data_IF_108647207327
#
_entry.id   IF_108647207327
#
_cell.length_a   1.000
_cell.length_b   1.000
_cell.length_c   1.000
_cell.angle_alpha   90.00
_cell.angle_beta   90.00
_cell.angle_gamma   90.00
#
_symmetry.space_group_name_H-M   'P 1'
#
loop_
_entity.id
_entity.type
_entity.pdbx_description
1 polymer ?
#
# COMPACT_ATOMS: atom_id res chain seq x y z
N UNK A 1 3.71 11.27 -9.61
CA UNK A 1 2.33 12.36 -10.34
C UNK A 1 2.66 13.05 -11.37
N UNK A 2 3.44 12.92 -11.86
CA UNK A 2 4.01 13.66 -13.09
C UNK A 2 4.90 14.86 -12.88
N UNK A 3 4.73 16.11 -13.38
CA UNK A 3 5.77 17.33 -13.24
C UNK A 3 5.24 18.17 -13.65
N UNK A 4 5.20 19.85 -13.52
CA UNK A 4 4.79 21.07 -13.55
C UNK A 4 3.61 21.43 -13.97
N UNK A 5 3.03 21.93 -15.03
CA UNK A 5 2.11 22.25 -15.28
C UNK A 5 1.22 20.57 -15.95
N UNK A 6 1.62 19.67 -16.05
CA UNK A 6 1.46 17.97 -16.36
C UNK A 6 1.41 17.48 -14.82
N UNK A 7 1.34 18.04 -13.64
CA UNK A 7 1.43 17.05 -12.42
C UNK A 7 -0.11 17.00 -11.88
N UNK A 8 -0.31 15.54 -11.72
CA UNK A 8 -1.33 14.99 -10.82
C UNK A 8 -2.20 16.06 -10.14
N UNK A 9 -3.17 16.58 -10.97
CA UNK A 9 -4.36 17.20 -9.88
C UNK A 9 -4.93 16.65 -8.57
N UNK A 10 -4.70 15.26 -8.58
CA UNK A 10 -4.81 14.49 -7.45
C UNK A 10 -3.72 13.95 -6.69
N UNK A 11 -2.53 14.79 -6.51
CA UNK A 11 -1.46 14.24 -6.27
C UNK A 11 -1.95 14.29 -5.00
N UNK A 12 -2.01 15.19 -3.64
CA UNK A 12 -2.28 15.71 -2.19
C UNK A 12 -3.37 14.97 -1.74
N UNK A 13 -4.77 15.10 -2.55
CA UNK A 13 -5.59 14.12 -2.03
C UNK A 13 -5.19 12.58 -1.92
N UNK A 14 -4.63 11.99 -3.30
CA UNK A 14 -3.89 10.32 -2.90
C UNK A 14 -2.87 10.24 -2.22
N UNK A 15 -1.85 11.06 -1.79
CA UNK A 15 -0.99 10.89 -1.23
C UNK A 15 -1.71 11.04 0.98
N UNK A 16 -2.79 11.67 0.89
CA UNK A 16 -3.61 11.98 2.08
C UNK A 16 -4.59 10.10 2.54
N UNK A 17 -5.14 10.10 1.35
CA UNK A 17 -6.03 8.77 1.07
C UNK A 17 -5.16 7.80 1.38
N UNK A 18 -3.77 7.71 0.87
CA UNK A 18 -2.85 6.39 1.10
C UNK A 18 -2.27 6.64 2.74
N UNK A 19 -1.51 7.62 3.17
CA UNK A 19 -1.67 8.03 4.22
C UNK A 19 -2.42 7.37 5.66
N UNK A 20 -3.89 7.43 5.02
CA UNK A 20 -4.83 7.30 6.50
C UNK A 20 -5.21 6.18 6.06
N UNK A 21 -5.35 5.15 5.36
CA UNK A 21 -5.51 3.89 4.90
C UNK A 21 -4.48 2.68 5.39
N UNK A 22 -2.54 3.20 5.06
CA UNK A 22 -1.53 2.86 5.92
C UNK A 22 -1.56 2.96 7.39
N UNK A 23 -1.51 4.09 7.80
CA UNK A 23 -1.97 4.51 9.11
C UNK A 23 -2.85 3.25 9.81
N UNK A 24 -3.81 2.90 9.81
CA UNK A 24 -4.72 2.24 10.56
C UNK A 24 -4.41 0.82 9.79
N UNK A 25 -3.86 0.26 8.88
CA UNK A 25 -3.22 -0.72 8.74
C UNK A 25 -1.75 -1.31 9.41
N UNK A 26 -1.37 -0.44 9.40
CA UNK A 26 -0.08 -0.71 10.47
C UNK A 26 -0.16 -0.80 12.08
N UNK A 27 -1.08 -0.13 11.83
CA UNK A 27 -1.68 0.24 13.75
C UNK A 27 -2.06 -1.45 13.96
N UNK A 28 -2.85 -1.98 13.27
CA UNK A 28 -3.70 -2.76 13.83
C UNK A 28 -3.23 -4.07 13.24
N UNK A 29 -2.22 -4.45 12.30
CA UNK A 29 -2.06 -5.76 11.77
C UNK A 29 -0.27 -5.94 11.32
N UNK A 30 0.20 -7.05 11.35
CA UNK A 30 1.36 -7.35 11.13
C UNK A 30 0.72 -7.79 9.63
N UNK A 31 2.04 -7.92 8.71
CA UNK A 31 1.47 -7.89 7.09
C UNK A 31 2.67 -8.54 6.88
N UNK A 32 2.78 -9.72 5.72
CA UNK A 32 3.82 -10.92 5.03
C UNK A 32 3.21 -10.84 3.52
N UNK A 33 4.13 -11.40 2.96
CA UNK A 33 4.05 -12.04 2.03
C UNK A 33 4.47 -13.60 1.70
N UNK A 34 4.15 -14.52 1.13
CA UNK A 34 5.12 -15.93 1.02
C UNK A 34 6.49 -15.75 0.91
N UNK A 35 7.07 -16.55 1.55
CA UNK A 35 8.82 -16.43 1.64
C UNK A 35 8.97 -17.00 0.11
N UNK A 36 10.12 -16.44 -0.08
CA UNK A 36 10.63 -16.77 -1.58
C UNK A 36 9.66 -15.76 -2.61
N UNK A 37 8.04 -14.83 -2.42
CA UNK A 37 7.65 -14.00 -3.18
C UNK A 37 8.41 -13.19 -3.92
N UNK A 38 8.42 -13.59 -5.65
CA UNK A 38 8.81 -12.46 -6.58
C UNK A 38 7.85 -11.50 -7.19
N UNK A 39 7.25 -10.53 -6.76
CA UNK A 39 6.25 -9.65 -7.09
C UNK A 39 6.07 -9.54 -8.74
N UNK A 40 5.19 -10.54 -9.69
CA UNK A 40 4.86 -10.44 -10.99
C UNK A 40 4.42 -8.75 -11.65
N UNK A 41 4.98 -7.96 -12.21
CA UNK A 41 4.33 -7.31 -12.54
C UNK A 41 3.96 -6.20 -13.61
N UNK A 42 2.73 -5.89 -14.04
CA UNK A 42 2.20 -5.39 -15.22
C UNK A 42 2.92 -4.17 -15.23
N UNK A 43 3.93 -3.41 -16.39
CA UNK A 43 3.86 -2.10 -16.09
C UNK A 43 3.61 -1.45 -17.09
N UNK A 44 2.46 -1.43 -17.64
CA UNK A 44 1.72 -0.52 -18.55
C UNK A 44 0.10 -0.84 -19.05
N UNK A 45 -0.83 -0.48 -18.69
CA UNK A 45 -1.00 1.04 -18.96
C UNK A 45 -0.59 1.84 -17.19
N UNK A 46 -1.11 0.93 -16.03
CA UNK A 46 -0.42 1.37 -14.72
C UNK A 46 0.20 0.30 -14.42
N UNK A 47 1.40 0.19 -13.44
CA UNK A 47 2.09 -0.74 -12.51
C UNK A 47 1.33 -1.22 -11.69
N UNK A 48 1.11 -2.68 -11.49
CA UNK A 48 0.02 -3.18 -10.52
C UNK A 48 0.72 -4.78 -10.60
N UNK A 49 0.43 -5.48 -9.55
CA UNK A 49 0.37 -6.76 -9.42
C UNK A 49 -0.35 -7.48 -10.16
N UNK A 50 0.19 -8.78 -10.96
CA UNK A 50 -0.42 -9.74 -11.96
C UNK A 50 -1.56 -10.58 -11.05
N UNK A 51 -0.83 -10.88 -9.76
CA UNK A 51 -1.78 -12.39 -9.00
C UNK A 51 -2.02 -11.49 -7.75
N UNK A 52 -2.97 -10.48 -7.99
CA UNK A 52 -3.37 -9.73 -6.88
C UNK A 52 -2.97 -9.52 -5.56
N UNK A 53 -1.22 -9.22 -5.46
CA UNK A 53 -0.72 -9.13 -4.27
C UNK A 53 -1.28 -9.78 -2.95
N UNK A 54 -0.37 -11.37 -2.57
CA UNK A 54 -0.70 -12.21 -1.61
C UNK A 54 -0.03 -11.62 -0.23
N UNK A 55 -1.07 -10.93 0.04
CA UNK A 55 -0.67 -9.91 1.19
C UNK A 55 -1.40 -10.68 2.52
N UNK A 56 -0.76 -11.67 3.85
CA UNK A 56 -1.37 -12.02 4.89
C UNK A 56 -1.23 -10.95 5.54
N UNK A 57 -2.81 -10.85 6.43
CA UNK A 57 -2.94 -9.82 7.51
C UNK A 57 -3.19 -10.60 8.93
N UNK A 58 -2.21 -10.16 9.20
CA UNK A 58 -2.52 -10.84 11.04
C UNK A 58 -3.02 -9.94 11.83
N UNK A 59 -3.86 -9.98 12.65
CA UNK A 59 -4.42 -9.02 13.44
C UNK A 59 -3.23 -8.94 15.02
N UNK A 60 -2.38 -7.62 14.68
CA UNK A 60 -1.35 -6.83 15.83
C UNK A 60 -2.03 -6.98 17.07
N UNK A 61 -2.23 -7.91 18.10
CA UNK A 61 -2.56 -7.70 19.38
C UNK A 61 -2.33 -5.57 20.23
N UNK A 62 -3.64 -5.02 20.26
CA UNK A 62 -3.52 -3.95 20.45
C UNK A 62 -2.24 -3.40 21.77
N UNK A 63 -1.30 -2.76 21.49
CA UNK A 63 -0.60 -2.61 22.53
C UNK A 63 -1.35 -1.79 23.52
N UNK A 64 -1.04 -3.01 25.05
CA UNK A 64 -1.95 -2.23 26.46
C UNK A 64 -1.22 -0.78 26.14
N UNK A 65 -2.26 0.05 26.37
CA UNK A 65 -1.97 1.88 26.29
C UNK A 65 -1.20 1.46 27.97
N UNK A 66 0.03 2.61 28.06
CA UNK A 66 0.16 3.10 29.27
C UNK A 66 -1.43 3.82 29.75
#
# INVERSE_FOLDING_TARGET
FSGGAHMCIGLHFAVMQIKLVMFEMLRRYRWSVPSGYTMPVQQSPISKPRDDLPVLLEARLPARGI
#
